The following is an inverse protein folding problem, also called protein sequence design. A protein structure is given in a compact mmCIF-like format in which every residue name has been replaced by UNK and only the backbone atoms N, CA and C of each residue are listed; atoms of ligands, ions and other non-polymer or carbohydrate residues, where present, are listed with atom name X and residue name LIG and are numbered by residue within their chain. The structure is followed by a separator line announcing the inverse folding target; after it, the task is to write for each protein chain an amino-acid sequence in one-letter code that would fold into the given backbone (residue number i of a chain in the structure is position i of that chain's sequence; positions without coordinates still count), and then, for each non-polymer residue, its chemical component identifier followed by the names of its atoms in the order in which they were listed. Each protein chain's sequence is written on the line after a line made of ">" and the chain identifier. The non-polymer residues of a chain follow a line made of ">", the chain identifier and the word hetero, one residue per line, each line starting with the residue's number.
data_IF_988528541679
#
_entry.id   IF_988528541679
#
_cell.length_a   1.000
_cell.length_b   1.000
_cell.length_c   1.000
_cell.angle_alpha   90.00
_cell.angle_beta   90.00
_cell.angle_gamma   90.00
#
_symmetry.space_group_name_H-M   'P 1'
#
loop_
_entity.id
_entity.type
_entity.pdbx_description
1 polymer ?
#
# COMPACT_ATOMS: atom_id res chain seq x y z
N UNK A 1 20.53 -3.19 36.51
CA UNK A 1 21.69 -2.54 35.52
C UNK A 1 21.42 -2.45 33.73
N UNK A 2 21.97 -4.00 33.73
CA UNK A 2 21.64 -4.57 32.30
C UNK A 2 20.13 -3.88 31.44
N UNK A 3 19.24 -4.22 32.11
CA UNK A 3 18.19 -3.41 31.25
C UNK A 3 17.56 -2.07 31.11
N UNK A 4 18.85 -1.21 31.82
CA UNK A 4 19.03 0.74 32.12
C UNK A 4 19.97 0.80 30.73
N UNK A 5 20.88 -0.10 30.70
CA UNK A 5 21.73 0.15 29.37
C UNK A 5 21.32 -0.60 28.29
N UNK A 6 20.15 -1.38 28.03
CA UNK A 6 19.70 -2.01 27.10
C UNK A 6 18.99 -0.51 26.31
N UNK A 7 17.98 0.13 27.23
CA UNK A 7 17.25 1.14 26.91
C UNK A 7 17.82 2.16 26.38
N UNK A 8 18.79 2.59 27.01
CA UNK A 8 19.94 3.55 26.75
C UNK A 8 20.68 3.11 25.18
N UNK A 9 21.08 1.96 25.08
CA UNK A 9 21.72 1.29 23.81
C UNK A 9 20.60 1.61 22.83
N UNK A 10 19.68 1.38 22.99
CA UNK A 10 18.16 1.25 21.86
C UNK A 10 17.77 3.00 21.29
N UNK A 11 17.97 3.36 22.46
CA UNK A 11 17.68 4.86 22.23
C UNK A 11 18.61 5.99 21.67
N UNK A 12 19.95 5.03 21.73
CA UNK A 12 21.02 5.71 20.75
C UNK A 12 21.05 4.93 19.38
N UNK A 13 20.43 4.10 19.40
CA UNK A 13 20.54 3.12 18.25
C UNK A 13 19.26 4.14 17.08
N UNK A 14 18.00 4.33 17.99
CA UNK A 14 17.37 5.45 17.24
C UNK A 14 17.34 6.22 16.88
N UNK A 15 18.93 7.19 17.82
CA UNK A 15 19.00 8.58 17.33
C UNK A 15 19.92 7.86 16.19
N UNK A 16 20.95 7.38 16.22
CA UNK A 16 21.71 6.97 15.00
C UNK A 16 21.36 6.70 14.17
N UNK A 17 20.17 6.04 13.85
CA UNK A 17 19.37 5.83 12.84
C UNK A 17 18.94 7.12 11.97
N UNK A 18 18.83 8.51 12.58
CA UNK A 18 17.69 9.34 12.02
C UNK A 18 19.41 10.78 11.55
N UNK A 19 20.39 10.32 12.27
CA UNK A 19 21.70 11.06 11.17
C UNK A 19 22.19 9.82 9.78
N UNK A 20 21.12 10.11 8.81
CA UNK A 20 21.65 9.80 7.88
C UNK A 20 22.33 11.00 7.00
N UNK A 21 23.59 11.29 7.43
CA UNK A 21 24.30 12.33 6.55
C UNK A 21 23.66 11.93 4.92
N UNK A 22 23.04 13.25 4.67
CA UNK A 22 23.24 12.85 3.33
C UNK A 22 24.21 13.91 2.21
N UNK A 23 24.31 13.24 1.20
CA UNK A 23 25.87 14.19 1.10
C UNK A 23 24.55 15.75 0.29
N UNK A 24 26.06 16.41 0.88
CA UNK A 24 25.39 18.20 0.40
C UNK A 24 24.97 18.04 -0.95
N UNK A 25 23.80 18.42 -1.07
CA UNK A 25 22.62 18.30 -2.10
C UNK A 25 23.55 19.11 -3.33
N UNK A 26 23.91 20.54 -2.90
CA UNK A 26 24.40 21.40 -4.27
C UNK A 26 25.58 21.05 -4.64
N UNK A 27 26.67 19.70 -4.41
CA UNK A 27 27.45 18.89 -4.51
C UNK A 27 27.74 17.78 -5.50
N UNK A 28 26.22 16.99 -6.29
CA UNK A 28 25.91 16.30 -6.36
C UNK A 28 25.51 16.61 -8.45
N UNK A 29 26.11 15.87 -8.93
CA UNK A 29 25.96 15.64 -10.08
C UNK A 29 24.47 14.97 -9.99
N UNK A 30 23.68 15.64 -10.67
CA UNK A 30 22.28 15.38 -11.14
C UNK A 30 22.10 14.68 -12.90
N UNK A 31 23.06 13.85 -12.87
CA UNK A 31 22.92 13.27 -14.43
C UNK A 31 23.23 14.45 -15.35
N UNK A 32 24.29 15.00 -15.18
CA UNK A 32 25.00 15.76 -16.14
C UNK A 32 24.31 17.62 -15.66
N UNK A 33 23.20 17.51 -14.44
CA UNK A 33 22.56 19.07 -14.28
C UNK A 33 23.39 19.02 -12.96
N UNK A 34 23.72 20.55 -12.69
CA UNK A 34 23.84 20.96 -11.15
C UNK A 34 22.91 21.39 -10.44
N UNK A 35 22.92 21.50 -9.41
CA UNK A 35 21.88 21.94 -8.21
C UNK A 35 21.32 23.64 -8.55
N UNK A 36 22.28 24.43 -9.36
CA UNK A 36 22.09 25.66 -9.25
C UNK A 36 21.58 25.77 -11.04
N UNK A 37 21.64 24.60 -12.06
CA UNK A 37 20.64 24.80 -13.41
C UNK A 37 19.30 24.04 -12.86
N UNK A 38 19.06 23.05 -12.25
CA UNK A 38 17.51 22.49 -11.54
C UNK A 38 16.99 23.51 -11.03
N UNK A 39 17.56 24.25 -9.75
CA UNK A 39 16.94 25.51 -8.91
C UNK A 39 16.56 26.70 -9.97
N UNK A 40 17.97 27.14 -10.97
CA UNK A 40 17.25 28.34 -11.35
C UNK A 40 16.45 27.95 -12.50
N UNK A 41 16.24 26.93 -13.16
CA UNK A 41 14.77 26.16 -13.93
C UNK A 41 13.64 26.73 -13.36
N UNK A 42 13.40 25.89 -11.53
CA UNK A 42 12.49 26.42 -11.11
C UNK A 42 12.30 27.60 -11.04
N UNK A 43 13.33 28.62 -10.46
CA UNK A 43 12.79 29.93 -10.22
C UNK A 43 12.20 30.41 -11.39
N UNK A 44 13.31 30.72 -12.46
CA UNK A 44 12.48 30.92 -14.05
C UNK A 44 10.91 30.81 -14.24
N UNK A 45 10.71 29.32 -13.91
CA UNK A 45 9.21 29.01 -14.39
C UNK A 45 8.24 29.87 -12.92
N UNK A 46 8.85 30.03 -11.89
CA UNK A 46 8.06 30.82 -11.04
C UNK A 46 7.85 32.03 -11.68
N UNK A 47 8.84 32.78 -11.79
CA UNK A 47 8.78 34.28 -12.46
C UNK A 47 8.27 34.49 -13.52
N UNK A 48 8.16 33.65 -14.96
CA UNK A 48 7.12 33.11 -16.09
C UNK A 48 5.71 33.29 -15.47
N UNK A 49 5.13 32.23 -14.43
CA UNK A 49 4.03 32.16 -14.02
C UNK A 49 3.52 32.87 -13.05
N UNK A 50 3.91 34.08 -12.40
CA UNK A 50 4.34 35.29 -11.62
C UNK A 50 3.73 36.18 -13.15
N UNK A 51 4.40 36.13 -14.19
CA UNK A 51 4.56 37.65 -15.16
C UNK A 51 3.38 37.20 -16.12
N UNK A 52 2.56 36.21 -16.12
CA UNK A 52 1.63 35.68 -16.81
C UNK A 52 0.48 36.72 -16.98
N UNK A 53 0.04 37.32 -17.62
CA UNK A 53 -1.33 37.95 -18.01
C UNK A 53 -2.49 37.28 -18.27
N UNK A 54 -3.62 37.68 -17.86
CA UNK A 54 -4.79 36.82 -18.03
C UNK A 54 -4.87 36.72 -19.62
N UNK A 55 -4.67 37.51 -20.79
CA UNK A 55 -4.58 36.96 -21.64
C UNK A 55 -3.49 35.52 -22.53
N UNK A 56 -2.68 35.89 -21.61
CA UNK A 56 -1.42 34.43 -21.87
C UNK A 56 -1.94 33.58 -21.53
N UNK A 57 -2.65 33.64 -20.26
CA UNK A 57 -3.31 32.08 -19.52
C UNK A 57 -4.40 31.97 -20.06
N UNK A 58 -5.17 32.49 -20.59
CA UNK A 58 -6.16 31.93 -21.66
C UNK A 58 -6.03 31.38 -22.91
N UNK A 59 -4.58 31.99 -23.41
CA UNK A 59 -4.21 31.42 -24.26
C UNK A 59 -3.32 30.01 -24.48
N UNK A 60 -2.73 29.85 -23.24
CA UNK A 60 -2.26 28.40 -22.97
C UNK A 60 -3.40 27.55 -23.02
N UNK A 61 -4.45 28.25 -22.25
CA UNK A 61 -5.56 26.99 -21.92
C UNK A 61 -6.49 26.65 -23.66
N UNK A 62 -6.60 27.60 -24.76
CA UNK A 62 -6.75 27.15 -25.33
C UNK A 62 -5.60 26.51 -26.69
N UNK A 63 -4.17 26.17 -25.88
CA UNK A 63 -3.58 25.87 -26.88
C UNK A 63 -3.53 24.03 -27.21
N UNK A 64 -4.08 23.47 -26.65
CA UNK A 64 -4.19 22.12 -26.61
C UNK A 64 -3.35 21.30 -26.18
N UNK A 65 -1.99 22.16 -25.27
CA UNK A 65 -0.82 21.23 -24.88
C UNK A 65 -1.48 20.82 -23.18
N UNK A 66 -2.27 19.90 -23.22
CA UNK A 66 -2.47 19.24 -22.00
C UNK A 66 -1.60 19.65 -20.39
N UNK A 67 -0.25 19.73 -20.89
CA UNK A 67 1.08 20.21 -19.25
C UNK A 67 0.79 21.46 -19.01
N UNK A 68 0.66 22.19 -20.09
CA UNK A 68 0.64 23.72 -19.65
C UNK A 68 -0.81 24.14 -19.46
N UNK A 69 -1.86 23.18 -19.82
CA UNK A 69 -3.58 23.61 -19.42
C UNK A 69 -3.40 23.13 -17.97
N UNK A 70 -2.99 22.28 -17.75
CA UNK A 70 -2.59 21.59 -16.22
C UNK A 70 -2.31 22.64 -14.98
N UNK A 71 -0.95 23.11 -15.48
CA UNK A 71 0.03 23.67 -14.99
C UNK A 71 -0.33 25.46 -14.93
N UNK A 72 -1.01 25.72 -15.81
CA UNK A 72 -1.95 26.98 -15.63
C UNK A 72 -2.79 27.13 -14.65
N UNK A 73 -3.92 25.86 -14.77
CA UNK A 73 -4.87 25.44 -14.21
C UNK A 73 -4.55 25.78 -12.41
N UNK A 74 -3.43 24.57 -12.14
CA UNK A 74 -2.70 24.41 -10.71
C UNK A 74 -2.36 25.62 -9.96
N UNK A 75 -1.77 26.39 -11.09
CA UNK A 75 -1.00 27.79 -10.41
C UNK A 75 -2.53 28.90 -10.36
N UNK A 76 -3.14 29.06 -10.90
CA UNK A 76 -4.53 29.91 -10.66
C UNK A 76 -5.28 29.09 -9.35
N UNK A 77 -5.42 27.72 -9.35
CA UNK A 77 -6.11 27.39 -8.57
C UNK A 77 -5.26 27.63 -6.84
N UNK A 78 -3.16 27.14 -6.78
CA UNK A 78 -2.84 27.07 -5.92
C UNK A 78 -2.76 28.95 -5.00
N UNK A 79 -2.87 30.02 -6.46
CA UNK A 79 -3.17 30.97 -5.72
C UNK A 79 -4.60 31.84 -5.23
N UNK A 80 -5.37 30.64 -5.35
CA UNK A 80 -6.59 30.78 -4.63
C UNK A 80 -6.61 30.69 -3.08
N UNK A 81 -6.70 32.30 -2.25
CA UNK A 81 -6.56 32.06 -0.95
C UNK A 81 -4.65 32.68 -0.88
N UNK A 82 -3.95 31.52 -0.94
CA UNK A 82 -2.15 32.26 -0.95
C UNK A 82 -2.21 33.45 -0.58
N UNK A 83 -2.40 34.68 -1.04
CA UNK A 83 -2.32 36.00 -0.87
C UNK A 83 -1.51 36.86 -1.71
N UNK A 84 -0.57 37.76 -1.40
CA UNK A 84 0.19 38.32 -2.17
C UNK A 84 1.68 38.03 -1.93
N UNK A 85 2.76 37.40 -3.37
CA UNK A 85 3.90 37.38 -3.55
C UNK A 85 4.85 37.67 -2.53
N UNK A 86 5.74 37.08 -1.52
CA UNK A 86 6.59 37.55 -0.94
C UNK A 86 7.85 37.23 -2.00
N UNK A 87 8.32 36.67 -1.65
CA UNK A 87 9.83 35.68 -1.90
C UNK A 87 9.92 34.18 -2.69
N UNK A 88 10.93 33.68 -3.18
CA UNK A 88 11.14 32.12 -3.04
C UNK A 88 11.83 31.49 -2.16
N UNK A 89 11.27 30.79 -1.73
CA UNK A 89 11.57 29.81 0.21
C UNK A 89 12.23 28.86 -0.58
N UNK A 90 12.44 27.68 0.13
CA UNK A 90 13.65 26.78 0.00
C UNK A 90 13.28 25.99 -1.06
N UNK A 91 14.16 25.70 -1.98
CA UNK A 91 14.84 24.66 -3.58
C UNK A 91 14.62 23.50 -2.67
N UNK A 92 14.27 22.64 -2.83
CA UNK A 92 15.01 21.27 -2.78
C UNK A 92 14.60 19.97 -3.90
N UNK A 93 15.68 19.16 -3.64
CA UNK A 93 16.15 18.09 -4.56
C UNK A 93 16.17 16.70 -3.99
N UNK A 94 15.05 15.73 -4.54
CA UNK A 94 14.59 14.62 -3.53
C UNK A 94 15.01 13.47 -5.04
N UNK A 95 16.32 12.77 -5.14
CA UNK A 95 16.37 11.88 -5.70
C UNK A 95 16.13 10.59 -5.04
N UNK A 96 15.12 9.29 -5.73
CA UNK A 96 14.11 8.51 -5.65
C UNK A 96 14.19 7.43 -6.57
N UNK A 97 15.01 5.98 -6.30
CA UNK A 97 15.22 5.47 -7.49
C UNK A 97 15.21 5.76 -8.68
N UNK A 98 14.35 5.95 -9.70
CA UNK A 98 14.22 6.62 -11.15
C UNK A 98 13.72 7.26 -11.45
N UNK A 99 13.42 8.54 -10.15
CA UNK A 99 13.11 9.84 -10.24
C UNK A 99 13.93 10.78 -9.14
N UNK A 100 13.90 11.87 -10.01
CA UNK A 100 14.13 13.04 -9.59
C UNK A 100 13.31 14.33 -9.43
N UNK A 101 13.00 14.72 -8.21
CA UNK A 101 11.83 15.44 -7.76
C UNK A 101 12.32 17.12 -7.29
N UNK A 102 12.15 17.98 -8.03
CA UNK A 102 12.82 19.37 -7.79
C UNK A 102 11.75 20.26 -7.15
N UNK A 103 11.29 20.30 -5.65
CA UNK A 103 10.30 21.59 -5.24
C UNK A 103 11.08 22.84 -5.11
N UNK A 104 10.50 23.78 -5.72
CA UNK A 104 10.28 25.34 -5.31
C UNK A 104 9.54 25.81 -4.18
N UNK A 105 9.80 26.15 -3.34
CA UNK A 105 8.83 27.20 -2.06
C UNK A 105 8.69 28.49 -2.31
N UNK A 106 7.18 28.35 -2.63
CA UNK A 106 6.96 30.41 -2.74
C UNK A 106 5.75 30.63 -1.82
N UNK A 107 6.56 31.74 -1.60
CA UNK A 107 6.14 31.89 -0.24
C UNK A 107 5.31 33.73 -0.60
N UNK A 108 3.90 33.28 -0.19
CA UNK A 108 2.74 34.12 -0.79
C UNK A 108 2.51 34.48 1.08
N UNK A 109 1.35 35.68 1.40
CA UNK A 109 1.21 36.13 2.46
C UNK A 109 0.43 35.39 3.51
N UNK A 110 -0.30 34.37 2.74
CA UNK A 110 -1.16 33.48 4.17
C UNK A 110 -0.97 32.37 3.69
N UNK A 111 -0.55 31.50 2.44
CA UNK A 111 0.22 30.42 2.62
C UNK A 111 0.91 29.83 1.52
N UNK A 112 1.93 28.90 1.87
CA UNK A 112 3.56 28.89 0.88
C UNK A 112 2.36 27.49 -0.13
N UNK A 113 2.97 28.08 -1.27
CA UNK A 113 2.45 27.32 -2.51
C UNK A 113 4.26 26.24 -2.86
N UNK A 114 3.82 25.03 -3.25
CA UNK A 114 5.43 24.27 -3.61
C UNK A 114 4.83 24.27 -5.46
N UNK A 115 5.91 24.63 -5.89
CA UNK A 115 5.88 24.30 -7.27
C UNK A 115 7.07 23.04 -7.25
N UNK A 116 6.68 21.76 -7.89
CA UNK A 116 7.14 20.58 -8.25
C UNK A 116 7.42 20.31 -9.78
N UNK A 117 8.82 19.68 -9.92
CA UNK A 117 9.46 19.40 -11.07
C UNK A 117 9.78 17.81 -10.90
N UNK A 118 9.12 16.97 -11.43
CA UNK A 118 9.41 15.34 -11.64
C UNK A 118 10.08 14.74 -12.73
N UNK A 119 11.38 14.61 -12.69
CA UNK A 119 11.77 14.08 -13.78
C UNK A 119 12.03 12.51 -13.73
N UNK A 120 12.00 11.92 -14.89
CA UNK A 120 12.76 10.50 -14.95
C UNK A 120 14.57 10.16 -14.92
N UNK A 121 14.78 10.23 -14.00
CA UNK A 121 16.10 10.43 -13.22
C UNK A 121 17.64 10.00 -14.63
N UNK A 122 17.13 8.45 -15.12
CA UNK A 122 18.07 8.44 -16.17
C UNK A 122 18.48 9.17 -17.56
N UNK A 123 16.85 9.98 -17.79
CA UNK A 123 17.21 10.21 -19.25
C UNK A 123 17.58 11.83 -18.87
N UNK A 124 16.84 12.82 -17.65
CA UNK A 124 16.17 13.99 -17.16
C UNK A 124 15.26 14.31 -18.29
N UNK A 125 14.08 12.92 -18.88
CA UNK A 125 12.73 13.73 -19.60
C UNK A 125 11.98 14.10 -18.01
N UNK A 126 10.95 14.97 -18.40
CA UNK A 126 10.11 15.53 -17.34
C UNK A 126 8.95 14.95 -17.28
N UNK A 127 7.99 14.34 -16.60
CA UNK A 127 7.66 13.22 -16.03
C UNK A 127 6.06 14.22 -15.95
N UNK A 128 6.17 15.18 -14.85
CA UNK A 128 5.04 16.00 -14.04
C UNK A 128 5.65 16.96 -13.87
N UNK A 129 4.62 17.79 -13.89
CA UNK A 129 4.80 19.36 -13.33
C UNK A 129 3.35 19.81 -12.54
N UNK A 130 3.63 20.13 -11.34
CA UNK A 130 2.67 20.44 -10.03
C UNK A 130 2.89 21.81 -9.54
N UNK A 131 1.78 22.36 -8.72
CA UNK A 131 1.68 23.56 -8.11
C UNK A 131 0.68 23.58 -7.15
N UNK A 132 0.98 22.91 -6.26
CA UNK A 132 0.09 22.54 -4.93
C UNK A 132 0.73 23.51 -3.29
N UNK A 133 -0.84 24.05 -2.85
CA UNK A 133 -0.67 24.73 -1.92
C UNK A 133 -0.08 23.53 -0.97
N UNK A 134 1.12 24.57 -0.18
CA UNK A 134 1.14 24.05 1.48
C UNK A 134 -0.06 23.67 2.26
N UNK A 135 -0.59 22.41 2.48
CA UNK A 135 -1.12 21.88 3.47
C UNK A 135 -1.03 22.40 4.89
N UNK A 136 -1.92 23.27 5.88
CA UNK A 136 -2.18 23.28 6.80
C UNK A 136 -1.79 21.99 8.04
N UNK A 137 -1.42 22.05 8.98
CA UNK A 137 -1.31 20.74 10.03
C UNK A 137 -3.07 20.12 10.44
N UNK A 138 -3.77 21.41 10.06
CA UNK A 138 -5.07 20.90 10.19
C UNK A 138 -5.61 19.89 9.29
N UNK A 139 -5.21 20.26 8.01
CA UNK A 139 -5.95 19.47 6.68
C UNK A 139 -5.00 18.27 6.62
N UNK A 140 -3.70 18.33 6.81
CA UNK A 140 -2.65 17.18 7.21
C UNK A 140 -3.24 16.00 8.10
N UNK A 141 -3.76 16.49 9.23
CA UNK A 141 -4.51 15.91 10.49
C UNK A 141 -5.89 15.11 9.88
N UNK A 142 -6.32 15.93 9.30
CA UNK A 142 -7.84 15.60 9.01
C UNK A 142 -7.83 14.52 7.58
N UNK A 143 -6.75 14.45 6.99
CA UNK A 143 -6.48 13.53 5.64
C UNK A 143 -5.91 12.39 6.29
N UNK A 144 -4.75 12.39 7.24
CA UNK A 144 -4.53 11.22 7.80
C UNK A 144 -5.51 10.71 8.50
N UNK A 145 -6.28 11.12 9.31
CA UNK A 145 -7.48 10.44 10.45
C UNK A 145 -8.98 9.56 8.94
N UNK A 146 -8.97 10.65 7.87
CA UNK A 146 -10.18 10.00 6.74
C UNK A 146 -9.70 8.62 6.46
N UNK A 147 -7.97 8.66 6.13
CA UNK A 147 -7.42 7.41 5.98
C UNK A 147 -7.66 6.19 6.62
N UNK A 148 -7.13 6.67 7.97
CA UNK A 148 -7.45 5.74 8.76
C UNK A 148 -8.56 5.58 9.17
N UNK A 149 -9.57 6.16 9.41
CA UNK A 149 -11.13 5.47 9.43
C UNK A 149 -11.05 5.01 8.00
N UNK A 150 -10.81 5.11 6.60
CA UNK A 150 -11.13 4.12 5.71
C UNK A 150 -10.93 2.82 6.10
N UNK A 151 -9.09 2.80 6.07
CA UNK A 151 -8.36 1.79 6.13
C UNK A 151 -8.89 1.13 7.03
N UNK A 152 -9.21 1.63 8.42
CA UNK A 152 -9.84 0.47 9.78
C UNK A 152 -11.06 0.32 9.41
N UNK A 153 -11.87 1.00 8.72
CA UNK A 153 -13.39 1.11 9.03
C UNK A 153 -13.60 0.15 7.99
N UNK A 154 -12.47 -0.03 6.82
CA UNK A 154 -12.81 -1.25 5.54
C UNK A 154 -12.78 -2.53 6.31
N UNK A 155 -11.59 -2.38 7.04
CA UNK A 155 -11.52 -4.23 7.67
C UNK A 155 -12.52 -4.44 8.71
N UNK A 156 -12.83 -3.60 9.46
CA UNK A 156 -13.83 -3.60 10.51
C UNK A 156 -15.43 -4.26 9.88
N UNK A 157 -15.43 -3.63 8.69
CA UNK A 157 -17.11 -4.23 7.22
C UNK A 157 -16.84 -5.35 7.27
N UNK A 158 -15.49 -5.35 6.40
CA UNK A 158 -15.13 -6.96 6.01
C UNK A 158 -15.66 -8.05 6.99
N UNK A 159 -14.93 -8.19 7.74
CA UNK A 159 -15.03 -8.70 9.35
C UNK A 159 -16.08 -8.79 9.64
N UNK A 160 -17.30 -7.94 9.99
CA UNK A 160 -18.48 -8.21 10.07
C UNK A 160 -19.41 -8.64 8.80
N UNK A 161 -19.21 -8.72 7.68
CA UNK A 161 -19.64 -9.35 6.46
C UNK A 161 -18.89 -10.87 6.67
N UNK A 162 -17.86 -11.39 7.06
CA UNK A 162 -17.68 -12.86 7.25
C UNK A 162 -18.60 -13.23 8.20
N UNK A 163 -18.39 -13.20 9.05
CA UNK A 163 -18.85 -13.40 10.52
C UNK A 163 -21.19 -13.34 10.31
N UNK A 164 -21.32 -12.48 9.69
CA UNK A 164 -22.47 -12.91 8.41
C UNK A 164 -22.78 -13.72 7.98
N UNK A 165 -21.70 -14.09 7.09
CA UNK A 165 -21.70 -15.13 6.05
C UNK A 165 -21.83 -16.77 6.78
N UNK A 166 -20.86 -16.64 8.08
CA UNK A 166 -20.58 -17.40 8.39
C UNK A 166 -21.86 -18.14 9.69
N UNK A 167 -22.31 -17.09 9.98
CA UNK A 167 -23.44 -17.21 10.61
C UNK A 167 -24.84 -17.63 9.85
N UNK A 168 -25.07 -17.07 8.55
CA UNK A 168 -25.94 -17.87 7.22
C UNK A 168 -25.24 -19.35 7.00
N UNK A 169 -24.75 -19.67 6.88
CA UNK A 169 -24.04 -21.03 7.13
C UNK A 169 -24.73 -22.13 7.75
N UNK A 170 -24.60 -21.45 9.20
CA UNK A 170 -24.83 -22.02 10.73
C UNK A 170 -26.87 -21.85 10.29
N UNK A 171 -27.49 -20.88 9.79
CA UNK A 171 -28.98 -21.77 9.49
C UNK A 171 -29.21 -22.78 8.05
N UNK A 172 -28.51 -22.99 7.26
CA UNK A 172 -28.16 -24.04 5.92
C UNK A 172 -27.83 -25.30 7.10
N UNK A 173 -27.58 -25.07 8.39
CA UNK A 173 -26.56 -26.68 8.52
C UNK A 173 -27.94 -26.94 9.60
N UNK A 174 -28.84 -26.40 10.13
CA UNK A 174 -30.34 -26.11 10.91
C UNK A 174 -31.28 -26.55 10.01
N UNK A 175 -31.50 -26.66 8.86
CA UNK A 175 -32.39 -27.08 7.84
C UNK A 175 -32.17 -28.46 7.45
N UNK A 176 -30.71 -28.74 6.99
CA UNK A 176 -30.86 -30.36 7.17
C UNK A 176 -31.20 -31.17 8.38
N UNK A 177 -30.78 -30.69 9.52
CA UNK A 177 -31.01 -31.16 10.79
C UNK A 177 -32.52 -31.76 11.41
N UNK A 178 -33.05 -30.32 10.44
CA UNK A 178 -35.30 -30.92 10.88
C UNK A 178 -35.21 -32.02 9.52
N UNK A 179 -34.83 -32.33 8.76
CA UNK A 179 -35.34 -33.77 7.44
C UNK A 179 -34.57 -34.81 8.18
N UNK A 180 -34.27 -35.54 9.43
CA UNK A 180 -33.82 -36.41 10.17
C UNK A 180 -34.67 -36.95 11.26
N UNK A 181 -35.11 -35.68 12.10
CA UNK A 181 -36.27 -35.94 13.37
C UNK A 181 -37.10 -36.57 13.12
N UNK A 182 -37.90 -36.88 12.21
CA UNK A 182 -39.18 -37.83 11.55
C UNK A 182 -39.04 -39.10 10.67
N UNK A 183 -38.08 -39.90 12.40
CA UNK A 183 -38.94 -41.20 12.49
C UNK A 183 -38.04 -41.89 13.37
N UNK A 184 -38.92 -41.82 14.69
CA UNK A 184 -38.55 -43.32 15.53
C UNK A 184 -40.08 -44.01 15.91
N UNK A 185 -40.30 -44.79 15.72
CA UNK A 185 -40.67 -45.70 16.28
C UNK A 185 -40.96 -46.87 15.64
N UNK A 186 -41.19 -48.60 15.81
CA UNK A 186 -40.87 -49.01 17.30
C UNK A 186 -39.96 -50.16 17.34
N UNK A 187 -39.16 -50.40 18.38
CA UNK A 187 -38.47 -51.61 18.85
C UNK A 187 -39.21 -52.86 18.50
N UNK A 188 -38.18 -54.27 17.83
CA UNK A 188 -38.14 -55.28 18.62
C UNK A 188 -36.62 -55.76 19.33
N UNK A 189 -36.76 -57.33 20.16
CA UNK A 189 -36.15 -57.03 21.45
C UNK A 189 -35.12 -58.14 20.75
N UNK A 190 -33.80 -58.41 21.30
CA UNK A 190 -32.18 -58.46 21.44
C UNK A 190 -32.37 -60.25 21.48
N UNK A 191 -31.00 -60.90 21.19
CA UNK A 191 -30.63 -61.54 22.39
C UNK A 191 -29.16 -60.65 22.12
N UNK A 192 -28.30 -60.83 23.02
CA UNK A 192 -27.29 -61.13 23.51
C UNK A 192 -26.02 -61.03 23.32
N UNK A 193 -25.19 -59.60 23.91
CA UNK A 193 -24.09 -59.27 23.60
C UNK A 193 -22.26 -60.57 23.31
N UNK A 194 -21.61 -59.89 22.97
CA UNK A 194 -19.84 -60.15 23.21
C UNK A 194 -19.64 -59.03 22.46
N UNK A 195 -18.67 -57.87 23.11
CA UNK A 195 -18.17 -56.79 23.30
C UNK A 195 -17.19 -56.73 21.88
N UNK A 196 -17.46 -56.02 21.15
CA UNK A 196 -16.21 -54.84 20.33
C UNK A 196 -14.98 -53.76 20.89
N UNK A 197 -14.18 -54.06 20.64
CA UNK A 197 -12.85 -53.08 21.40
C UNK A 197 -13.13 -51.41 20.58
N UNK A 198 -13.12 -50.59 21.07
CA UNK A 198 -12.05 -49.28 20.79
C UNK A 198 -12.26 -48.92 19.12
N UNK A 199 -12.84 -47.42 18.65
CA UNK A 199 -13.18 -47.01 17.61
C UNK A 199 -12.02 -45.51 17.91
N UNK A 200 -10.40 -45.81 17.78
CA UNK A 200 -9.70 -44.79 16.91
C UNK A 200 -8.99 -44.42 15.92
N UNK A 201 -10.06 -45.06 14.91
CA UNK A 201 -8.71 -44.67 13.84
C UNK A 201 -9.06 -44.11 12.80
N UNK A 202 -10.43 -43.41 12.50
CA UNK A 202 -11.11 -42.53 11.77
C UNK A 202 -9.79 -40.90 11.33
N UNK A 203 -9.53 -40.52 12.67
CA UNK A 203 -8.82 -38.89 12.08
C UNK A 203 -7.31 -39.20 11.42
N UNK A 204 -6.48 -40.30 11.69
CA UNK A 204 -5.35 -40.76 10.97
C UNK A 204 -5.14 -40.70 9.51
N UNK A 205 -6.50 -41.03 9.18
CA UNK A 205 -6.20 -41.81 7.63
C UNK A 205 -7.00 -40.32 6.67
N UNK A 206 -7.89 -39.72 6.88
CA UNK A 206 -8.08 -37.97 6.41
C UNK A 206 -6.43 -37.22 6.47
N UNK A 207 -5.79 -37.53 7.18
CA UNK A 207 -4.78 -36.08 7.01
C UNK A 207 -3.45 -37.17 6.02
N UNK A 208 -3.52 -38.40 5.98
CA UNK A 208 -2.53 -39.21 5.45
C UNK A 208 -3.25 -38.89 3.62
N UNK A 209 -4.50 -39.15 3.38
CA UNK A 209 -4.63 -38.55 2.08
C UNK A 209 -4.23 -37.08 1.49
N UNK A 210 -4.89 -35.95 2.62
CA UNK A 210 -4.49 -34.73 1.81
C UNK A 210 -3.08 -34.85 1.80
N UNK A 211 -2.06 -35.18 2.28
CA UNK A 211 -0.87 -35.27 3.01
C UNK A 211 -0.13 -35.88 1.30
N UNK A 212 -1.17 -37.20 0.79
CA UNK A 212 -0.53 -38.00 -0.37
C UNK A 212 -1.12 -37.15 -1.58
N UNK A 213 -2.17 -36.44 -1.72
CA UNK A 213 -2.72 -35.45 -2.92
C UNK A 213 -1.42 -34.03 -3.04
N UNK A 214 -1.37 -33.84 -1.82
CA UNK A 214 -0.31 -32.84 -2.02
C UNK A 214 1.19 -32.87 -2.40
N UNK A 215 1.92 -34.16 -2.09
CA UNK A 215 2.45 -35.05 -2.94
C UNK A 215 2.35 -35.58 -4.55
N UNK A 216 1.53 -35.45 -4.56
CA UNK A 216 1.35 -36.31 -6.06
C UNK A 216 1.42 -34.70 -6.93
N UNK A 217 0.50 -33.61 -6.62
CA UNK A 217 0.63 -32.55 -7.47
C UNK A 217 2.40 -32.32 -7.76
N UNK A 218 2.97 -32.23 -6.11
CA UNK A 218 4.15 -31.66 -6.56
C UNK A 218 5.33 -32.57 -7.74
N UNK A 219 5.07 -33.91 -6.84
CA UNK A 219 6.10 -34.58 -8.27
C UNK A 219 5.21 -34.78 -9.95
N UNK A 220 3.89 -34.33 -9.58
CA UNK A 220 3.73 -33.95 -11.22
C UNK A 220 4.10 -32.76 -11.69
N UNK A 221 3.84 -31.73 -10.90
CA UNK A 221 4.81 -30.26 -11.28
C UNK A 221 6.10 -30.07 -11.46
N UNK A 222 7.10 -31.26 -11.29
CA UNK A 222 8.05 -31.28 -11.07
C UNK A 222 9.37 -32.19 -12.22
N UNK A 223 8.11 -33.09 -12.48
CA UNK A 223 8.17 -33.93 -13.56
C UNK A 223 7.82 -34.09 -14.63
N UNK A 224 7.06 -33.46 -14.64
CA UNK A 224 5.80 -32.70 -15.79
C UNK A 224 4.82 -34.10 -16.14
N UNK A 225 4.58 -34.73 -15.75
CA UNK A 225 4.11 -36.01 -15.71
C UNK A 225 2.74 -35.55 -15.26
N UNK A 226 1.30 -37.11 -15.48
CA UNK A 226 0.41 -36.74 -14.84
C UNK A 226 -0.23 -37.42 -13.54
N UNK A 227 -0.45 -36.95 -12.43
CA UNK A 227 -0.62 -38.03 -11.66
C UNK A 227 -1.70 -39.08 -11.74
N UNK A 228 -1.86 -39.40 -12.76
CA UNK A 228 -2.67 -40.90 -12.84
C UNK A 228 -1.16 -42.04 -13.33
N UNK A 229 0.00 -41.28 -13.41
CA UNK A 229 0.76 -42.42 -13.73
C UNK A 229 1.86 -43.14 -12.25
N UNK A 230 1.29 -42.53 -11.52
CA UNK A 230 2.21 -43.13 -10.12
C UNK A 230 0.85 -43.02 -8.94
N UNK A 231 1.47 -43.74 -8.02
CA UNK A 231 0.11 -43.47 -6.84
C UNK A 231 1.30 -43.60 -5.55
N UNK A 232 0.72 -42.37 -4.67
CA UNK A 232 1.52 -41.80 -3.22
C UNK A 232 0.78 -42.67 -2.07
N UNK A 233 1.51 -43.44 -1.46
CA UNK A 233 0.14 -44.35 -0.64
C UNK A 233 1.39 -43.70 0.99
N UNK A 234 0.83 -43.51 2.33
CA UNK A 234 1.42 -43.93 3.63
C UNK A 234 1.76 -45.02 3.77
N UNK A 235 2.89 -45.20 3.93
CA UNK A 235 3.71 -46.39 4.45
C UNK A 235 4.09 -46.55 5.86
N UNK A 236 4.02 -46.94 7.15
CA UNK A 236 4.44 -47.23 8.32
C UNK A 236 5.31 -48.57 8.10
N UNK A 237 6.94 -47.87 8.46
CA UNK A 237 7.75 -48.97 8.82
C UNK A 237 7.48 -50.16 10.16
N UNK A 238 7.51 -51.03 10.56
CA UNK A 238 7.66 -51.65 11.97
C UNK A 238 9.11 -52.05 12.43
N UNK A 239 9.77 -51.00 13.25
CA UNK A 239 10.53 -51.96 14.09
C UNK A 239 10.08 -52.91 14.83
#
# INVERSE_FOLDING_TARGET
>A
MQKKILLILSMCLIVLGLTACGEDPTKVDYNGWTYDQLKGACENAVSTLQSLSESEKAAYLASGDETLEHLISRWDEAQEGAGEYKELGEFTITKSGKTLTCEQEIIFENRPVILTYVYTYYNMQLEDITVDPVQTLGEKMTNAALNTLMGMGVVFAVLILISLIISCFKFLSHFEQKGIQQKAAPAAKEPVALVPPAVEEAITQQDDLELAAVIAAAIAASTGTSTDDFVVRSIKRRF
#
